data_IF_671030987451
#
_entry.id   IF_671030987451
#
_cell.length_a   1.000
_cell.length_b   1.000
_cell.length_c   1.000
_cell.angle_alpha   90.00
_cell.angle_beta   90.00
_cell.angle_gamma   90.00
#
_symmetry.space_group_name_H-M   'P 1'
#
loop_
_entity.id
_entity.type
_entity.pdbx_description
1 polymer ?
#
# COMPACT_ATOMS: atom_id res chain seq x y z
N UNK A 1 -4.79 -14.37 -10.68
CA UNK A 1 -5.66 -13.72 -11.03
C UNK A 1 -5.52 -12.25 -10.73
N UNK A 2 -5.61 -11.98 -9.51
CA UNK A 2 -5.67 -10.80 -8.36
C UNK A 2 -4.72 -9.94 -8.98
N UNK A 3 -2.95 -10.28 -9.60
CA UNK A 3 -1.57 -9.88 -10.03
C UNK A 3 -2.43 -8.94 -11.46
N UNK A 4 -3.09 -10.04 -12.56
CA UNK A 4 -3.40 -9.28 -13.83
C UNK A 4 -4.37 -8.78 -13.81
N UNK A 5 -5.42 -8.66 -12.80
CA UNK A 5 -6.45 -7.41 -12.90
C UNK A 5 -5.92 -6.34 -12.27
N UNK A 6 -4.46 -6.39 -11.29
CA UNK A 6 -3.36 -5.39 -10.70
C UNK A 6 -2.79 -4.52 -12.22
N UNK A 7 -1.98 -5.69 -12.93
CA UNK A 7 -1.49 -5.03 -13.62
C UNK A 7 -2.15 -4.21 -14.85
N UNK A 8 -3.46 -4.73 -15.41
CA UNK A 8 -4.46 -4.63 -15.96
C UNK A 8 -5.10 -3.00 -15.89
N UNK A 9 -5.43 -2.46 -14.72
CA UNK A 9 -5.65 -1.50 -13.84
C UNK A 9 -4.47 -0.64 -14.37
N UNK A 10 -3.17 -0.67 -14.16
CA UNK A 10 -2.43 0.41 -14.29
C UNK A 10 -1.63 0.62 -15.72
N UNK A 11 -1.87 -0.14 -16.75
CA UNK A 11 -2.00 0.57 -18.22
C UNK A 11 -2.78 1.09 -18.03
N UNK A 12 -3.63 1.48 -18.18
CA UNK A 12 -5.20 2.37 -18.38
C UNK A 12 -4.88 3.74 -17.36
N UNK A 13 -3.69 4.35 -16.66
CA UNK A 13 -3.61 5.24 -16.33
C UNK A 13 -2.45 6.58 -16.90
N UNK A 14 -3.22 7.48 -17.37
CA UNK A 14 -2.25 8.80 -18.32
C UNK A 14 -1.54 9.40 -17.21
N UNK A 15 -0.57 8.54 -17.39
CA UNK A 15 0.83 8.87 -16.44
C UNK A 15 1.06 10.54 -17.29
N UNK A 16 1.68 11.31 -16.67
CA UNK A 16 2.14 12.47 -17.41
C UNK A 16 4.15 12.08 -17.61
N UNK A 17 4.38 11.48 -18.83
CA UNK A 17 5.57 11.40 -19.50
C UNK A 17 5.97 12.51 -19.86
N UNK A 18 5.60 13.54 -19.88
CA UNK A 18 6.73 15.27 -20.65
C UNK A 18 7.06 15.83 -19.46
N UNK A 19 6.23 15.14 -18.24
CA UNK A 19 7.46 15.64 -16.71
C UNK A 19 9.00 15.04 -16.41
N UNK A 20 10.00 15.55 -16.65
CA UNK A 20 11.12 15.35 -15.93
C UNK A 20 11.55 14.96 -14.61
N UNK A 21 10.14 14.80 -13.66
CA UNK A 21 10.49 14.79 -12.72
C UNK A 21 10.35 13.45 -12.09
N UNK A 22 10.94 13.10 -10.80
CA UNK A 22 11.13 11.41 -10.73
C UNK A 22 10.12 11.09 -9.78
N UNK A 23 9.08 12.38 -9.65
CA UNK A 23 7.57 12.29 -8.88
C UNK A 23 6.21 11.43 -10.11
N UNK A 24 5.50 10.40 -10.05
CA UNK A 24 4.70 10.07 -10.70
C UNK A 24 3.90 11.34 -10.89
N UNK A 25 4.03 12.24 -11.43
CA UNK A 25 2.34 13.28 -11.99
C UNK A 25 1.56 12.31 -12.71
N UNK A 26 0.79 12.19 -12.36
CA UNK A 26 -0.70 12.18 -13.34
C UNK A 26 -0.96 13.45 -14.07
N UNK A 27 -1.51 13.22 -15.09
CA UNK A 27 -2.20 13.97 -15.67
C UNK A 27 -2.94 15.12 -15.11
N UNK A 28 -3.15 16.37 -14.89
CA UNK A 28 -4.22 17.21 -14.55
C UNK A 28 -5.64 16.61 -15.13
N UNK A 29 -6.50 16.31 -13.70
CA UNK A 29 -7.89 15.85 -14.17
C UNK A 29 -7.67 14.68 -13.65
N UNK A 30 -6.90 13.81 -14.37
CA UNK A 30 -7.17 11.93 -13.75
C UNK A 30 -6.41 11.24 -12.23
N UNK A 31 -6.60 12.90 -11.19
CA UNK A 31 -5.83 12.62 -9.60
C UNK A 31 -6.90 11.54 -9.30
N UNK A 32 -8.20 11.41 -9.57
CA UNK A 32 -9.25 10.46 -8.98
C UNK A 32 -8.62 8.82 -9.46
N UNK A 33 -8.87 8.59 -10.34
CA UNK A 33 -8.24 7.89 -11.34
C UNK A 33 -7.40 6.58 -10.64
N UNK A 34 -5.59 7.83 -10.57
CA UNK A 34 -4.83 6.89 -10.26
C UNK A 34 -5.30 6.69 -8.51
N UNK A 35 -5.61 7.66 -7.64
CA UNK A 35 -6.36 7.06 -6.36
C UNK A 35 -7.11 5.81 -6.60
N UNK A 36 -7.39 5.51 -7.03
CA UNK A 36 -8.62 4.37 -7.58
C UNK A 36 -7.91 3.25 -7.52
N UNK A 37 -6.53 3.48 -8.51
CA UNK A 37 -5.26 2.39 -8.35
C UNK A 37 -4.84 2.38 -7.62
N UNK A 38 -4.41 3.16 -6.92
CA UNK A 38 -3.23 2.95 -5.93
C UNK A 38 -4.24 2.05 -4.95
N UNK A 39 -5.50 2.55 -4.35
CA UNK A 39 -5.87 1.92 -3.79
C UNK A 39 -6.44 0.36 -4.04
N UNK A 40 -6.78 0.22 -4.98
CA UNK A 40 -7.04 -1.37 -5.81
C UNK A 40 -5.69 -2.07 -5.25
N UNK A 41 -4.67 -1.38 -5.84
CA UNK A 41 -3.33 -2.14 -6.11
C UNK A 41 -3.00 -2.62 -4.33
N UNK A 42 -2.73 -1.40 -3.10
CA UNK A 42 -2.76 -2.00 -1.84
C UNK A 42 -3.52 -3.07 -1.31
N UNK A 43 -5.14 -2.77 -1.79
CA UNK A 43 -6.52 -4.14 -0.85
C UNK A 43 -5.33 -5.16 -2.13
N UNK A 44 -5.09 -5.47 -3.47
CA UNK A 44 -4.38 -6.76 -3.76
C UNK A 44 -3.15 -7.32 -3.10
N UNK A 45 -2.31 -6.54 -2.66
CA UNK A 45 -1.01 -6.45 -1.80
C UNK A 45 -1.95 -7.35 -0.36
N UNK A 46 -2.70 -7.02 -0.07
CA UNK A 46 -2.92 -6.98 1.66
C UNK A 46 -4.16 -8.62 1.43
N UNK A 47 -4.79 -8.58 0.22
CA UNK A 47 -5.25 -9.92 0.34
C UNK A 47 -4.36 -11.30 -0.22
N UNK A 48 -3.34 -10.62 -0.88
CA UNK A 48 -2.29 -11.65 -0.89
C UNK A 48 -1.95 -12.10 0.49
N UNK A 49 -1.51 -11.72 1.19
CA UNK A 49 -1.04 -11.65 2.02
C UNK A 49 -2.14 -12.50 3.36
N UNK A 50 -3.50 -12.73 3.03
CA UNK A 50 -4.43 -13.15 3.70
C UNK A 50 -4.74 -14.50 3.13
N UNK A 51 -4.26 -14.44 1.85
CA UNK A 51 -4.13 -15.98 1.16
C UNK A 51 -3.30 -16.44 1.14
N UNK A 52 -1.84 -15.80 1.62
CA UNK A 52 -0.93 -16.65 1.86
C UNK A 52 -0.96 -17.01 3.35
N UNK A 53 -2.09 -16.86 4.29
CA UNK A 53 -2.09 -17.17 5.78
C UNK A 53 -2.96 -18.85 4.96
N UNK A 54 -3.59 -18.85 4.45
CA UNK A 54 -4.86 -19.70 4.53
C UNK A 54 -3.75 -20.87 3.18
N UNK A 55 -3.11 -20.16 2.56
CA UNK A 55 -1.80 -21.56 1.70
C UNK A 55 -0.64 -22.26 2.79
N UNK A 56 0.04 -21.59 3.41
CA UNK A 56 0.88 -21.55 3.97
C UNK A 56 0.94 -22.11 6.00
N UNK A 57 -0.32 -21.41 6.19
CA UNK A 57 -0.86 -22.30 7.49
C UNK A 57 -0.23 -21.27 8.50
N UNK A 58 0.91 -20.29 8.08
CA UNK A 58 1.36 -19.08 8.84
C UNK A 58 0.82 -18.20 9.78
N UNK A 59 0.94 -17.63 10.91
CA UNK A 59 -0.08 -16.32 11.41
C UNK A 59 0.83 -15.34 10.89
N UNK A 60 2.30 -15.50 10.81
CA UNK A 60 2.80 -14.49 10.22
C UNK A 60 2.51 -13.21 9.03
N UNK A 61 1.85 -14.84 7.87
CA UNK A 61 1.04 -13.51 7.40
C UNK A 61 0.05 -12.67 7.06
N UNK A 62 -0.56 -12.83 8.23
CA UNK A 62 -1.72 -12.86 9.07
C UNK A 62 -1.24 -11.07 9.60
N UNK A 63 -0.30 -11.03 10.39
CA UNK A 63 0.50 -10.05 10.78
C UNK A 63 0.65 -8.60 10.24
N UNK A 64 1.54 -8.98 8.96
CA UNK A 64 2.04 -8.76 7.94
C UNK A 64 0.93 -7.43 7.02
N UNK A 65 -0.10 -8.24 6.74
CA UNK A 65 -1.63 -8.39 6.02
C UNK A 65 -2.08 -7.02 6.81
N UNK A 66 -2.02 -7.36 7.95
CA UNK A 66 -2.76 -6.06 9.29
C UNK A 66 -1.70 -4.91 9.16
N UNK A 67 -0.51 -5.30 9.43
CA UNK A 67 0.59 -3.95 9.26
C UNK A 67 0.50 -3.17 8.05
N UNK A 68 -0.17 -3.78 6.66
CA UNK A 68 0.33 -3.00 5.72
C UNK A 68 -1.35 -2.17 6.05
N UNK A 69 -2.28 -2.49 6.28
CA UNK A 69 -3.14 -1.69 6.59
C UNK A 69 -3.33 -0.85 7.69
N UNK A 70 -2.36 -0.69 8.54
CA UNK A 70 -2.22 0.11 9.37
C UNK A 70 -1.43 1.33 8.58
N UNK A 71 -0.65 0.90 8.33
CA UNK A 71 0.65 1.59 7.06
C UNK A 71 -0.26 2.43 5.85
N UNK A 72 -1.25 1.62 5.28
CA UNK A 72 -1.76 2.64 4.29
C UNK A 72 -3.21 3.69 5.16
N UNK A 73 -3.25 3.27 6.45
CA UNK A 73 -4.32 4.06 6.69
C UNK A 73 -3.45 5.76 7.48
N UNK A 74 -2.15 4.87 7.69
CA UNK A 74 -1.26 6.41 8.66
C UNK A 74 -0.69 6.89 6.74
N UNK A 75 -0.74 6.60 5.76
CA UNK A 75 -0.69 7.28 4.31
C UNK A 75 -1.54 8.27 4.38
N UNK A 76 -2.88 7.54 4.57
CA UNK A 76 -3.89 8.66 4.14
C UNK A 76 -4.21 9.73 5.12
N UNK A 77 -4.01 9.53 6.69
CA UNK A 77 -4.12 10.72 7.49
C UNK A 77 -2.71 11.77 6.93
N UNK A 78 -1.71 11.43 6.27
CA UNK A 78 -0.46 12.41 5.97
C UNK A 78 -0.59 13.08 4.70
N UNK A 79 -1.52 12.44 3.87
CA UNK A 79 -1.96 13.15 2.25
C UNK A 79 -3.47 13.98 2.35
N UNK A 80 -4.49 13.78 3.30
CA UNK A 80 -5.20 13.74 2.96
C UNK A 80 -6.02 14.89 4.26
N UNK A 81 -4.99 14.81 5.48
CA UNK A 81 -5.62 15.63 6.71
C UNK A 81 -5.04 17.03 6.25
N UNK A 82 -6.21 17.81 6.40
CA UNK A 82 -5.65 19.04 5.96
C UNK A 82 -5.53 19.89 7.34
N UNK A 83 -5.08 19.75 8.43
CA UNK A 83 -5.40 20.32 9.64
C UNK A 83 -3.79 20.02 10.12
N UNK A 84 -3.48 20.51 11.14
CA UNK A 84 -2.06 20.16 11.48
C UNK A 84 -1.49 19.45 12.71
N UNK A 85 -2.28 19.22 13.35
CA UNK A 85 -2.31 17.54 14.26
C UNK A 85 -2.90 16.37 13.29
N UNK A 86 -3.02 16.76 11.97
CA UNK A 86 -2.96 15.13 11.32
C UNK A 86 -2.10 14.64 11.06
N UNK A 87 -1.08 15.07 10.85
CA UNK A 87 0.32 14.47 10.44
C UNK A 87 1.21 13.71 11.76
N UNK A 88 0.66 13.98 12.69
CA UNK A 88 1.38 13.25 14.05
C UNK A 88 0.36 11.82 14.09
N UNK A 89 -1.05 11.44 14.15
CA UNK A 89 -1.33 10.77 14.21
C UNK A 89 -0.87 9.79 13.03
N UNK A 90 -0.67 10.33 11.71
CA UNK A 90 -0.29 9.62 10.69
C UNK A 90 0.77 8.56 10.72
N UNK A 91 2.27 9.61 10.78
CA UNK A 91 3.52 9.46 11.06
C UNK A 91 3.03 8.20 12.28
N UNK A 92 2.86 8.18 13.39
CA UNK A 92 2.94 6.93 14.26
C UNK A 92 2.37 5.80 13.67
N UNK A 93 1.30 5.67 13.11
CA UNK A 93 0.70 4.38 12.14
C UNK A 93 1.46 4.22 11.19
N UNK A 94 2.06 5.19 10.51
CA UNK A 94 2.99 4.72 9.13
C UNK A 94 4.04 4.01 9.77
N UNK A 95 4.94 4.30 10.29
CA UNK A 95 5.89 3.90 11.11
C UNK A 95 5.86 2.21 12.42
N UNK A 96 4.87 2.61 12.79
CA UNK A 96 4.47 1.23 13.57
C UNK A 96 3.66 0.34 12.53
N UNK A 97 3.07 0.44 11.58
CA UNK A 97 2.67 -0.57 10.51
C UNK A 97 3.99 -0.97 9.82
N UNK A 98 4.60 -0.02 9.62
CA UNK A 98 5.95 -0.14 8.73
C UNK A 98 7.11 -1.46 9.84
N UNK A 99 6.99 -1.22 10.64
CA UNK A 99 8.31 -1.66 11.68
C UNK A 99 7.07 -3.13 12.33
N UNK A 100 5.88 -2.88 12.40
CA UNK A 100 5.68 -4.27 12.18
C UNK A 100 5.83 -5.04 11.15
N UNK A 101 5.43 -4.78 9.88
CA UNK A 101 5.58 -5.23 8.69
C UNK A 101 6.92 -6.06 8.60
N UNK A 102 8.40 -4.99 8.58
CA UNK A 102 9.89 -5.29 8.35
C UNK A 102 9.86 -6.33 9.57
N UNK A 103 9.54 -6.36 10.77
CA UNK A 103 9.85 -7.51 12.08
C UNK A 103 9.60 -8.82 11.53
N UNK A 104 8.14 -8.56 11.10
CA UNK A 104 7.60 -10.19 10.73
C UNK A 104 8.15 -10.74 9.37
N UNK A 105 8.15 -9.54 8.00
CA UNK A 105 8.59 -10.32 6.41
C UNK A 105 10.19 -10.56 7.25
N UNK A 106 10.87 -10.06 7.59
CA UNK A 106 12.40 -10.71 7.91
C UNK A 106 12.61 -12.31 8.71
N UNK A 107 11.41 -12.61 9.27
CA UNK A 107 10.91 -13.62 10.27
C UNK A 107 10.60 -14.72 8.93
N UNK A 108 9.86 -14.62 8.33
CA UNK A 108 9.47 -15.28 6.78
C UNK A 108 10.42 -15.62 6.07
N UNK A 109 11.52 -14.74 5.92
CA UNK A 109 12.84 -14.99 5.23
C UNK A 109 13.78 -15.28 5.69
N UNK A 110 13.77 -15.01 6.91
CA UNK A 110 15.10 -16.04 7.62
C UNK A 110 14.66 -18.19 8.22
N UNK A 111 13.24 -18.09 8.30
CA UNK A 111 12.75 -19.40 8.48
C UNK A 111 12.61 -20.19 7.13
N UNK A 112 12.42 -19.78 5.68
CA UNK A 112 12.29 -20.57 4.17
C UNK A 112 13.83 -21.05 4.51
#
# INVERSE_FOLDING_TARGET
MIIIVATLSIIGVPIDTQSWDTSFNTINGFNNMFRLIEIAAFFAIVISFFIAVHVRGSKEYAYIGIGLTIALAGRYFLLYFDNWAGPVPGILMMSFGMWFVCSKLHRIYLWL
#
